data_IF_373686309532
#
_entry.id   IF_373686309532
#
_cell.length_a   1.000
_cell.length_b   1.000
_cell.length_c   1.000
_cell.angle_alpha   90.00
_cell.angle_beta   90.00
_cell.angle_gamma   90.00
#
_symmetry.space_group_name_H-M   'P 1'
#
loop_
_entity.id
_entity.type
_entity.pdbx_description
1 polymer ?
#
# COMPACT_ATOMS: atom_id res chain seq x y z
N UNK A 1 29.05 -0.68 15.51
CA UNK A 1 28.73 -1.50 14.49
C UNK A 1 30.21 -1.09 13.42
N UNK A 2 30.12 -2.11 12.50
CA UNK A 2 31.83 -2.53 11.66
C UNK A 2 31.21 -1.44 10.60
N UNK A 3 31.95 -0.28 10.86
CA UNK A 3 32.04 0.36 9.12
C UNK A 3 32.44 -0.10 7.89
N UNK A 4 32.82 -1.44 7.90
CA UNK A 4 33.42 -2.02 6.43
C UNK A 4 32.56 -2.52 5.56
N UNK A 5 32.38 -1.95 4.77
CA UNK A 5 31.64 -1.70 3.33
C UNK A 5 31.17 -3.34 3.29
N UNK A 6 29.79 -3.96 2.90
CA UNK A 6 29.67 -4.78 2.45
C UNK A 6 30.61 -5.28 1.03
N UNK A 7 30.65 -6.87 1.20
CA UNK A 7 31.10 -7.51 -0.15
C UNK A 7 29.68 -7.23 -0.90
N UNK A 8 30.35 -7.25 -2.10
CA UNK A 8 28.99 -7.56 -3.10
C UNK A 8 28.21 -8.58 -3.03
N UNK A 9 29.39 -10.02 -2.78
CA UNK A 9 28.05 -11.08 -2.58
C UNK A 9 26.99 -11.29 -1.74
N UNK A 10 27.17 -10.11 -0.49
CA UNK A 10 26.26 -10.19 0.01
C UNK A 10 25.59 -9.03 0.26
N UNK A 11 26.06 -8.37 -0.71
CA UNK A 11 25.06 -6.97 -1.17
C UNK A 11 23.69 -7.08 -1.49
N UNK A 12 24.09 -8.16 -2.96
CA UNK A 12 23.26 -8.23 -3.89
C UNK A 12 21.82 -9.32 -3.28
N UNK A 13 22.23 -10.25 -2.84
CA UNK A 13 20.91 -11.55 -2.00
C UNK A 13 20.42 -10.29 -1.11
N UNK A 14 21.23 -9.36 -0.45
CA UNK A 14 19.93 -8.56 1.04
C UNK A 14 19.17 -7.75 0.18
N UNK A 15 19.91 -6.79 -1.07
CA UNK A 15 18.94 -5.97 -2.20
C UNK A 15 17.97 -6.72 -2.71
N UNK A 16 18.07 -8.02 -3.30
CA UNK A 16 16.88 -8.68 -3.78
C UNK A 16 15.79 -9.26 -3.06
N UNK A 17 16.58 -8.93 -1.74
CA UNK A 17 15.19 -9.59 -0.57
C UNK A 17 14.73 -8.75 0.12
N UNK A 18 15.11 -7.05 0.00
CA UNK A 18 14.49 -6.08 -0.03
C UNK A 18 13.30 -5.72 -0.86
N UNK A 19 14.06 -6.23 -2.88
CA UNK A 19 13.01 -5.91 -3.31
C UNK A 19 11.70 -7.02 -3.49
N UNK A 20 11.93 -8.00 -3.10
CA UNK A 20 10.90 -9.06 -3.29
C UNK A 20 10.20 -8.67 -2.07
N UNK A 21 10.54 -8.06 -0.50
CA UNK A 21 9.78 -7.73 0.10
C UNK A 21 8.51 -6.81 0.16
N UNK A 22 9.08 -5.53 -0.56
CA UNK A 22 7.94 -4.68 -1.29
C UNK A 22 7.25 -4.69 -2.78
N UNK A 23 7.88 -6.04 -3.29
CA UNK A 23 6.93 -5.86 -4.59
C UNK A 23 5.60 -6.29 -4.11
N UNK A 24 5.28 -7.34 -3.62
CA UNK A 24 4.02 -7.54 -3.69
C UNK A 24 3.17 -6.40 -3.16
N UNK A 25 3.14 -5.87 -1.98
CA UNK A 25 2.40 -4.32 -2.02
C UNK A 25 2.39 -3.26 -3.01
N UNK A 26 4.04 -3.02 -3.54
CA UNK A 26 4.01 -2.26 -4.74
C UNK A 26 3.50 -2.17 -5.81
N UNK A 27 3.07 -3.44 -6.34
CA UNK A 27 2.25 -4.20 -7.85
C UNK A 27 0.58 -3.95 -7.24
N UNK A 28 0.23 -4.02 -5.45
CA UNK A 28 -1.14 -4.22 -5.76
C UNK A 28 -2.08 -2.78 -5.64
N UNK A 29 -1.44 -1.47 -5.27
CA UNK A 29 -1.92 -0.64 -5.54
C UNK A 29 -2.36 -0.25 -6.66
N UNK A 30 -1.55 -0.11 -7.67
CA UNK A 30 -1.57 0.23 -9.11
C UNK A 30 -2.75 -1.10 -9.77
N UNK A 31 -2.80 -1.98 -9.49
CA UNK A 31 -3.88 -3.25 -9.97
C UNK A 31 -5.10 -3.08 -9.35
N UNK A 32 -5.39 -2.09 -7.80
CA UNK A 32 -6.46 -2.16 -7.73
C UNK A 32 -6.92 -0.77 -8.12
N UNK A 33 -6.25 0.37 -8.15
CA UNK A 33 -6.51 1.83 -8.73
C UNK A 33 -6.85 1.97 -10.11
N UNK A 34 -6.42 0.71 -11.23
CA UNK A 34 -6.44 1.15 -12.45
C UNK A 34 -5.33 1.92 -12.98
N UNK A 35 -3.96 1.53 -12.22
CA UNK A 35 -2.53 2.82 -12.45
C UNK A 35 -1.85 1.71 -12.96
N UNK A 36 -0.80 1.83 -13.51
CA UNK A 36 -0.11 1.37 -14.11
C UNK A 36 1.30 0.33 -13.26
N UNK A 37 1.40 -0.46 -12.87
CA UNK A 37 2.05 -1.17 -12.08
C UNK A 37 3.77 -1.14 -12.64
N UNK A 38 4.27 -1.08 -14.32
CA UNK A 38 5.75 -0.68 -14.25
C UNK A 38 5.83 0.99 -13.94
N UNK A 39 4.65 1.71 -14.17
CA UNK A 39 5.22 3.28 -13.05
C UNK A 39 4.90 3.06 -12.20
N UNK A 40 4.36 2.49 -11.04
CA UNK A 40 4.52 2.45 -9.87
C UNK A 40 5.34 1.40 -9.59
N UNK A 41 6.13 0.91 -9.97
CA UNK A 41 7.65 0.42 -9.40
C UNK A 41 8.35 1.32 -9.85
N UNK A 42 8.64 1.74 -11.04
CA UNK A 42 9.45 2.93 -11.54
C UNK A 42 9.76 4.10 -10.40
N UNK A 43 8.08 4.87 -10.23
CA UNK A 43 8.09 5.89 -8.40
C UNK A 43 8.29 5.09 -7.54
N UNK A 44 8.24 3.97 -7.01
CA UNK A 44 8.80 3.40 -5.91
C UNK A 44 10.37 4.11 -5.61
N UNK A 45 11.07 3.07 -6.72
CA UNK A 45 12.48 2.97 -6.99
C UNK A 45 12.65 4.37 -7.16
N UNK A 46 12.71 5.55 -8.02
CA UNK A 46 12.77 6.66 -7.68
C UNK A 46 12.44 7.36 -7.04
N UNK A 47 11.69 7.20 -6.34
CA UNK A 47 10.94 7.90 -4.93
C UNK A 47 11.83 7.47 -3.74
N UNK A 48 12.13 6.42 -3.09
CA UNK A 48 13.43 5.69 -2.89
C UNK A 48 14.14 6.48 -2.73
N UNK A 49 14.74 6.26 -3.62
CA UNK A 49 16.54 7.16 -4.20
C UNK A 49 16.24 8.50 -3.82
N UNK A 50 15.37 9.40 -4.38
CA UNK A 50 15.27 10.60 -3.51
C UNK A 50 15.15 10.96 -2.46
N UNK A 51 14.15 10.05 -1.58
CA UNK A 51 14.26 10.09 0.08
C UNK A 51 15.41 9.60 0.68
N UNK A 52 16.45 8.85 0.15
CA UNK A 52 17.44 8.65 0.68
C UNK A 52 18.66 10.05 -0.03
N UNK A 53 18.76 10.46 -1.30
CA UNK A 53 19.32 11.72 -1.40
C UNK A 53 19.32 12.71 -0.26
N UNK A 54 17.77 13.41 0.01
CA UNK A 54 16.97 13.89 1.25
C UNK A 54 17.60 13.73 2.67
N UNK A 55 17.55 12.67 3.27
CA UNK A 55 18.48 11.97 4.53
C UNK A 55 19.27 12.13 4.58
N UNK A 56 20.01 12.32 3.36
CA UNK A 56 21.67 11.94 3.30
C UNK A 56 22.08 10.39 3.45
N UNK A 57 21.12 9.46 2.96
CA UNK A 57 21.30 7.71 3.05
C UNK A 57 21.59 7.51 4.62
N UNK A 58 20.78 8.06 5.62
CA UNK A 58 20.96 7.83 7.06
C UNK A 58 20.39 6.79 7.52
N UNK A 59 18.92 6.64 6.68
CA UNK A 59 17.46 6.27 6.98
C UNK A 59 17.48 4.90 6.42
N UNK A 60 17.62 3.82 6.73
CA UNK A 60 17.29 2.54 6.12
C UNK A 60 15.73 2.07 5.65
N UNK A 61 15.21 2.95 5.07
CA UNK A 61 13.91 3.22 4.63
C UNK A 61 14.00 2.55 2.95
N UNK A 62 12.76 1.77 2.74
CA UNK A 62 11.91 1.83 1.44
C UNK A 62 10.73 2.24 0.99
N UNK A 63 10.17 3.19 -0.12
CA UNK A 63 9.23 3.78 0.05
C UNK A 63 8.33 3.01 -1.30
N UNK A 64 7.26 2.94 -0.84
CA UNK A 64 6.46 2.15 -2.43
C UNK A 64 4.89 2.76 -2.17
N UNK A 65 4.28 1.97 -2.83
CA UNK A 65 2.41 2.80 -3.23
C UNK A 65 1.72 2.31 -1.99
N UNK A 66 1.42 3.68 -1.13
CA UNK A 66 0.72 4.14 -0.07
C UNK A 66 -1.26 3.10 -0.15
N UNK A 67 -1.57 2.22 0.52
CA UNK A 67 -2.81 1.87 0.89
C UNK A 67 -3.98 2.75 1.35
N UNK A 68 -3.38 3.51 1.98
CA UNK A 68 -4.27 4.36 2.07
C UNK A 68 -5.20 5.26 0.96
N UNK A 69 -4.10 5.65 0.23
CA UNK A 69 -4.67 6.57 -1.32
C UNK A 69 -5.95 5.55 -2.09
N UNK A 70 -5.84 4.39 -1.99
CA UNK A 70 -6.63 2.93 -2.78
C UNK A 70 -7.93 3.48 -3.22
N UNK A 71 -8.88 4.21 -1.98
CA UNK A 71 -10.02 4.52 -2.07
C UNK A 71 -10.00 5.65 -2.46
N UNK A 72 -9.87 6.54 -2.41
CA UNK A 72 -9.65 8.15 -2.75
C UNK A 72 -9.52 7.91 -4.31
N UNK A 73 -7.95 7.42 -4.37
CA UNK A 73 -7.99 7.80 -6.03
C UNK A 73 -9.47 6.88 -7.16
N UNK A 74 -9.48 5.90 -6.56
CA UNK A 74 -10.63 5.23 -7.29
C UNK A 74 -12.31 6.21 -7.19
N UNK A 75 -12.69 6.71 -5.90
CA UNK A 75 -13.21 7.92 -6.37
C UNK A 75 -12.87 8.82 -6.94
N UNK A 76 -11.90 9.59 -6.93
CA UNK A 76 -11.47 10.59 -7.43
C UNK A 76 -11.82 10.32 -9.04
N UNK A 77 -10.72 9.37 -9.71
CA UNK A 77 -10.90 8.85 -10.54
C UNK A 77 -12.14 8.91 -11.71
N UNK A 78 -13.03 7.94 -10.83
CA UNK A 78 -14.06 7.95 -11.28
C UNK A 78 -15.04 9.17 -11.65
N UNK A 79 -15.29 9.90 -10.40
CA UNK A 79 -15.90 11.14 -10.50
C UNK A 79 -15.58 12.34 -11.98
N UNK A 80 -13.69 12.37 -11.37
CA UNK A 80 -13.11 13.79 -12.23
C UNK A 80 -11.96 12.99 -13.19
N UNK A 81 -11.42 11.63 -13.48
CA UNK A 81 -10.51 11.44 -13.91
C UNK A 81 -9.20 10.94 -13.22
N UNK A 82 -8.45 10.42 -13.76
CA UNK A 82 -6.83 9.99 -12.95
C UNK A 82 -5.71 11.47 -13.28
N UNK A 83 -6.34 12.26 -14.16
CA UNK A 83 -5.63 13.87 -14.19
C UNK A 83 -5.48 14.77 -12.52
N UNK A 84 -7.13 14.35 -12.16
CA UNK A 84 -7.13 14.93 -10.94
C UNK A 84 -7.00 14.06 -9.98
N UNK A 85 -7.39 13.22 -10.15
CA UNK A 85 -6.35 12.27 -8.55
C UNK A 85 -4.93 12.44 -9.08
N UNK A 86 -4.08 12.83 -9.84
CA UNK A 86 -2.85 12.93 -9.96
C UNK A 86 -2.72 14.40 -9.48
N UNK A 87 -3.21 15.50 -9.62
CA UNK A 87 -3.20 16.62 -9.00
C UNK A 87 -3.10 16.62 -7.94
N UNK A 88 -4.25 15.92 -7.02
CA UNK A 88 -4.83 15.98 -5.68
C UNK A 88 -4.15 15.11 -4.78
N UNK A 89 -3.31 14.37 -5.46
CA UNK A 89 -2.42 13.13 -5.07
C UNK A 89 -0.68 13.81 -4.69
N UNK A 90 -0.64 15.43 -6.04
CA UNK A 90 0.79 16.13 -5.56
C UNK A 90 0.65 17.23 -4.38
N UNK A 91 -0.50 17.53 -4.47
CA UNK A 91 -1.10 18.36 -3.33
C UNK A 91 -0.74 17.77 -2.00
N UNK A 92 -1.36 16.64 -1.73
CA UNK A 92 -1.12 15.69 -0.56
C UNK A 92 0.19 15.57 -0.45
N UNK A 93 1.25 15.51 -1.20
CA UNK A 93 2.10 15.30 -1.27
C UNK A 93 3.45 16.68 -0.83
N UNK A 94 3.05 18.27 -0.98
CA UNK A 94 2.98 19.35 -1.07
C UNK A 94 2.64 19.91 0.69
N UNK A 95 1.81 18.98 1.17
CA UNK A 95 1.23 18.97 2.51
C UNK A 95 2.27 18.58 3.06
N UNK A 96 2.77 17.08 2.65
CA UNK A 96 4.16 16.61 3.64
C UNK A 96 5.25 17.77 4.01
N UNK A 97 5.77 18.54 3.03
CA UNK A 97 6.15 19.38 2.60
C UNK A 97 6.62 20.77 3.33
N UNK A 98 4.87 21.16 3.75
CA UNK A 98 4.61 22.14 4.18
C UNK A 98 4.72 21.98 5.82
N UNK A 99 4.29 20.34 5.87
CA UNK A 99 4.17 20.07 7.43
C UNK A 99 5.61 19.69 8.31
N UNK A 100 6.80 19.71 6.97
CA UNK A 100 7.79 19.13 7.32
C UNK A 100 8.55 20.50 7.66
N UNK A 101 8.37 21.47 7.15
CA UNK A 101 8.56 22.91 7.28
C UNK A 101 8.44 23.34 8.71
N UNK A 102 6.82 23.29 9.08
CA UNK A 102 6.27 23.61 10.40
C UNK A 102 6.73 22.56 11.67
N UNK A 103 6.99 21.62 11.31
CA UNK A 103 8.08 20.53 12.17
C UNK A 103 9.68 21.06 12.34
N UNK A 104 10.02 21.82 11.63
CA UNK A 104 11.40 22.14 11.36
C UNK A 104 11.50 23.27 12.56
N UNK A 105 10.41 24.02 12.87
CA UNK A 105 10.68 25.25 13.09
C UNK A 105 9.63 24.80 14.40
N UNK A 106 8.57 24.21 14.82
CA UNK A 106 8.13 24.27 16.39
C UNK A 106 8.51 22.81 16.95
N UNK A 107 9.34 22.04 16.52
CA UNK A 107 9.88 20.71 17.06
C UNK A 107 8.36 19.64 17.15
N UNK A 108 9.33 18.52 17.41
CA UNK A 108 8.65 17.38 17.34
C UNK A 108 7.36 17.16 18.61
N UNK A 109 7.91 17.40 19.86
CA UNK A 109 6.61 17.53 21.44
C UNK A 109 5.36 17.96 20.36
N UNK A 110 5.49 19.00 19.43
CA UNK A 110 3.87 19.99 19.25
C UNK A 110 3.44 19.31 18.37
N UNK A 111 3.57 18.11 17.80
CA UNK A 111 3.19 17.41 16.61
C UNK A 111 2.57 16.51 17.34
N UNK A 112 3.35 15.30 18.45
CA UNK A 112 2.61 14.34 18.88
C UNK A 112 1.88 14.94 20.30
N UNK A 113 1.38 16.18 20.35
CA UNK A 113 0.21 16.44 21.23
C UNK A 113 -0.82 16.94 20.55
N UNK A 114 -0.59 17.13 18.76
CA UNK A 114 -1.67 17.59 17.91
C UNK A 114 -2.46 16.07 17.53
N UNK A 115 -1.49 14.93 17.31
CA UNK A 115 -1.71 13.82 16.87
C UNK A 115 -1.52 13.06 17.97
N UNK A 116 -1.87 12.54 18.96
CA UNK A 116 -1.55 11.13 19.92
C UNK A 116 -2.15 9.66 19.82
N UNK A 117 -1.47 8.62 20.12
CA UNK A 117 -1.82 7.61 19.76
C UNK A 117 -3.36 7.11 19.66
N UNK A 118 -3.93 8.02 20.76
CA UNK A 118 -5.53 7.85 20.41
C UNK A 118 -6.16 8.05 19.45
N UNK A 119 -5.66 9.06 18.27
CA UNK A 119 -5.89 9.42 16.99
C UNK A 119 -5.56 9.02 15.63
N UNK A 120 -3.94 8.01 16.10
CA UNK A 120 -3.20 7.56 15.19
C UNK A 120 -3.83 6.22 15.08
N UNK A 121 -4.05 5.37 16.12
CA UNK A 121 -4.45 3.73 16.07
C UNK A 121 -5.96 3.68 15.63
N UNK A 122 -6.70 4.67 15.81
CA UNK A 122 -8.35 4.77 15.48
C UNK A 122 -7.82 4.88 13.07
N UNK A 123 -7.11 5.64 13.50
CA UNK A 123 -7.00 6.54 11.44
C UNK A 123 -6.34 5.18 10.86
N UNK A 124 -5.54 4.37 11.27
CA UNK A 124 -4.42 3.26 10.89
C UNK A 124 -5.92 1.66 10.52
N UNK A 125 -6.84 2.10 12.00
CA UNK A 125 -7.92 1.03 11.26
C UNK A 125 -8.61 1.28 10.22
N UNK A 126 -8.93 2.47 10.63
CA UNK A 126 -10.21 2.60 9.23
C UNK A 126 -9.33 2.55 7.77
N UNK A 127 -8.04 2.77 7.26
CA UNK A 127 -7.45 2.51 6.43
C UNK A 127 -7.95 0.87 5.72
N UNK A 128 -7.21 -0.27 6.56
CA UNK A 128 -7.66 -0.98 6.02
C UNK A 128 -9.33 -1.98 6.33
N UNK A 129 -10.12 -1.44 7.67
CA UNK A 129 -11.45 -1.64 7.53
C UNK A 129 -11.83 -1.11 6.27
N UNK A 130 -11.89 0.73 5.57
CA UNK A 130 -12.38 0.92 4.53
C UNK A 130 -12.46 -0.11 3.50
N UNK A 131 -11.04 -0.58 3.02
CA UNK A 131 -11.09 -1.55 1.95
C UNK A 131 -11.65 -2.64 2.07
N UNK A 132 -12.39 -2.98 3.18
CA UNK A 132 -12.65 -4.32 3.05
C UNK A 132 -14.28 -4.60 2.08
N UNK A 133 -14.47 -3.81 1.51
CA UNK A 133 -15.52 -3.54 0.45
C UNK A 133 -14.79 -4.11 -0.83
N UNK A 134 -13.97 -3.43 -1.38
CA UNK A 134 -13.39 -3.65 -2.16
C UNK A 134 -12.49 -5.19 -2.09
N UNK A 135 -12.10 -6.10 -1.07
CA UNK A 135 -11.77 -7.20 -0.76
C UNK A 135 -12.47 -8.55 -1.26
N UNK A 136 -13.92 -7.51 -0.60
CA UNK A 136 -15.11 -8.76 -0.88
C UNK A 136 -15.19 -8.91 -2.37
N UNK A 137 -15.35 -7.77 -2.96
CA UNK A 137 -15.67 -7.79 -4.63
C UNK A 137 -15.06 -8.62 -5.19
N UNK A 138 -13.45 -7.80 -5.05
CA UNK A 138 -12.36 -9.19 -5.95
C UNK A 138 -12.65 -10.40 -5.53
N UNK A 139 -12.77 -10.85 -4.15
CA UNK A 139 -12.84 -12.36 -3.65
C UNK A 139 -13.89 -13.26 -4.38
N UNK A 140 -15.01 -12.22 -4.57
CA UNK A 140 -16.37 -13.05 -4.69
C UNK A 140 -16.32 -13.37 -6.07
N UNK A 141 -15.74 -12.81 -7.32
CA UNK A 141 -15.26 -13.13 -8.35
C UNK A 141 -14.98 -14.88 -8.82
N UNK A 142 -14.06 -15.07 -7.94
CA UNK A 142 -13.78 -16.72 -7.95
C UNK A 142 -13.41 -16.81 -6.16
N UNK A 143 -14.38 -17.35 -5.38
CA UNK A 143 -14.18 -17.62 -4.14
C UNK A 143 -13.18 -18.97 -3.92
N UNK A 144 -13.66 -19.78 -4.61
CA UNK A 144 -12.26 -20.71 -4.15
C UNK A 144 -11.10 -20.04 -4.59
N UNK A 145 -10.23 -19.70 -5.24
CA UNK A 145 -9.47 -18.92 -5.67
C UNK A 145 -8.93 -18.45 -4.76
N UNK A 146 -9.93 -17.37 -4.26
CA UNK A 146 -9.50 -16.25 -3.66
C UNK A 146 -9.16 -17.17 -1.67
N UNK A 147 -9.62 -18.08 -1.33
CA UNK A 147 -9.87 -18.74 0.22
C UNK A 147 -8.59 -19.41 0.06
N UNK A 148 -7.76 -20.20 -1.47
CA UNK A 148 -6.58 -20.98 -1.56
C UNK A 148 -5.38 -20.36 -1.89
N UNK A 149 -6.05 -18.79 -1.96
CA UNK A 149 -4.58 -17.89 -1.74
C UNK A 149 -4.69 -17.44 -0.61
N UNK A 150 -5.53 -17.09 0.14
CA UNK A 150 -5.60 -16.90 1.49
C UNK A 150 -4.95 -17.71 2.51
N UNK A 151 -5.50 -19.19 2.32
CA UNK A 151 -4.73 -20.02 3.40
C UNK A 151 -3.52 -20.37 3.07
N UNK A 152 -3.01 -20.11 1.73
CA UNK A 152 -1.78 -20.17 1.16
C UNK A 152 -0.80 -18.95 2.00
N UNK A 153 -1.04 -17.69 1.72
CA UNK A 153 -0.69 -16.55 2.61
C UNK A 153 -0.46 -16.51 3.95
N UNK A 154 -1.20 -17.56 4.52
CA UNK A 154 -1.10 -17.61 6.15
C UNK A 154 -0.69 -18.64 6.55
N UNK A 155 -0.47 -19.67 6.23
CA UNK A 155 0.34 -20.46 6.25
C UNK A 155 1.70 -20.10 5.87
N UNK A 156 1.93 -19.61 4.90
CA UNK A 156 3.46 -19.34 4.20
C UNK A 156 3.81 -17.95 5.54
N UNK A 157 3.25 -17.37 6.21
CA UNK A 157 2.99 -16.50 7.04
C UNK A 157 3.31 -16.95 8.62
N UNK A 158 2.96 -17.64 9.07
CA UNK A 158 3.05 -18.70 10.24
C UNK A 158 4.02 -19.83 9.67
N UNK A 159 4.39 -20.82 9.41
CA UNK A 159 5.17 -21.81 9.33
C UNK A 159 6.36 -21.64 8.35
N UNK A 160 6.46 -20.40 7.41
CA UNK A 160 7.60 -20.76 6.84
C UNK A 160 8.71 -20.01 7.47
N UNK A 161 10.27 -20.66 6.71
CA UNK A 161 11.15 -20.34 7.59
C UNK A 161 12.37 -19.56 6.44
N UNK A 162 12.90 -19.05 6.88
CA UNK A 162 13.90 -18.43 6.20
C UNK A 162 14.08 -17.06 5.12
N UNK A 163 14.10 -17.41 3.32
CA UNK A 163 13.59 -16.68 2.60
C UNK A 163 11.79 -16.45 2.04
N UNK A 164 11.19 -17.31 2.21
CA UNK A 164 10.04 -17.57 2.08
C UNK A 164 9.10 -16.46 3.58
N UNK A 165 9.33 -16.56 5.00
CA UNK A 165 9.11 -16.12 5.66
C UNK A 165 8.68 -14.76 5.62
N UNK A 166 9.98 -13.78 4.61
CA UNK A 166 9.60 -12.66 4.27
C UNK A 166 9.09 -12.21 3.06
N UNK A 167 8.16 -12.92 2.44
CA UNK A 167 7.88 -12.71 1.06
C UNK A 167 6.68 -13.48 1.18
N UNK A 168 5.82 -13.15 2.33
CA UNK A 168 4.55 -14.16 2.04
C UNK A 168 3.29 -13.95 0.64
N UNK A 169 3.34 -12.45 0.90
CA UNK A 169 2.31 -11.51 -0.24
C UNK A 169 2.85 -12.38 -1.65
N UNK A 170 4.11 -12.37 -1.80
CA UNK A 170 4.47 -12.65 -3.45
C UNK A 170 4.46 -14.08 -3.45
N UNK A 171 5.03 -14.95 -2.30
CA UNK A 171 4.67 -16.29 -2.38
C UNK A 171 2.99 -17.02 -2.80
N UNK A 172 2.03 -16.14 -1.58
CA UNK A 172 0.98 -16.29 -1.83
C UNK A 172 0.07 -16.31 -3.11
N UNK A 173 0.96 -14.91 -3.97
CA UNK A 173 0.11 -14.62 -5.28
C UNK A 173 0.86 -15.55 -6.19
N UNK A 174 2.50 -16.08 -6.12
CA UNK A 174 2.71 -17.28 -6.87
C UNK A 174 1.72 -18.05 -6.80
N UNK A 175 1.19 -18.59 -5.97
CA UNK A 175 1.16 -20.19 -5.60
C UNK A 175 -0.78 -19.60 -6.18
N UNK A 176 -1.75 -18.64 -5.81
CA UNK A 176 -3.07 -18.69 -6.37
C UNK A 176 -2.92 -18.37 -7.83
N UNK A 177 -1.76 -17.92 -8.12
CA UNK A 177 -1.48 -17.57 -9.42
C UNK A 177 -1.66 -19.11 -10.48
N UNK A 178 -0.45 -19.94 -9.52
CA UNK A 178 -0.32 -21.38 -10.24
C UNK A 178 -1.24 -22.71 -9.73
N UNK A 179 -2.31 -22.17 -8.68
CA UNK A 179 -3.85 -22.59 -8.69
C UNK A 179 -4.69 -22.60 -9.83
N UNK A 180 -4.82 -21.21 -10.44
CA UNK A 180 -5.35 -20.51 -11.04
C UNK A 180 -5.24 -21.00 -12.96
N UNK A 181 -4.09 -21.24 -13.11
CA UNK A 181 -3.05 -21.74 -14.22
C UNK A 181 -3.63 -23.05 -14.25
N UNK A 182 -3.49 -24.30 -13.27
CA UNK A 182 -3.65 -25.13 -13.06
C UNK A 182 -5.29 -25.45 -13.23
N UNK A 183 -6.26 -25.05 -12.83
CA UNK A 183 -7.51 -24.94 -13.27
C UNK A 183 -8.22 -24.30 -14.16
N UNK A 184 -7.54 -23.64 -14.98
CA UNK A 184 -7.60 -23.24 -16.59
C UNK A 184 -6.89 -24.52 -17.26
N UNK A 185 -5.95 -24.68 -17.07
CA UNK A 185 -5.79 -26.32 -17.88
C UNK A 185 -6.34 -27.44 -17.60
N UNK A 186 -6.68 -27.91 -16.61
CA UNK A 186 -7.74 -28.68 -16.38
C UNK A 186 -9.49 -28.43 -16.90
N UNK A 187 -9.50 -27.44 -17.36
CA UNK A 187 -10.43 -27.02 -18.06
C UNK A 187 -10.43 -27.21 -19.57
N UNK A 188 -8.82 -26.82 -19.82
CA UNK A 188 -8.78 -26.90 -21.29
C UNK A 188 -8.67 -28.36 -21.78
N UNK A 189 -8.11 -29.01 -21.36
CA UNK A 189 -8.32 -30.55 -21.45
C UNK A 189 -9.57 -31.12 -21.10
N UNK A 190 -10.61 -30.68 -20.07
CA UNK A 190 -11.78 -31.38 -20.31
C UNK A 190 -12.90 -30.70 -21.64
N UNK A 191 -12.09 -29.61 -22.02
CA UNK A 191 -12.86 -28.73 -23.15
C UNK A 191 -12.28 -29.33 -24.60
N UNK A 192 -11.30 -30.07 -24.57
CA UNK A 192 -10.81 -30.92 -25.45
C UNK A 192 -11.24 -32.15 -25.83
N UNK A 193 -12.26 -33.24 -24.32
CA UNK A 193 -12.44 -33.75 -24.26
C UNK A 193 -13.96 -33.74 -24.38
N UNK A 194 -14.98 -33.21 -25.47
CA UNK A 194 -15.87 -33.12 -25.63
C UNK A 194 -16.96 -34.18 -24.84
N UNK A 195 -16.68 -34.26 -23.41
CA UNK A 195 -18.07 -35.20 -22.47
C UNK A 195 -18.96 -35.29 -22.47
N UNK A 196 -19.41 -34.11 -23.47
CA UNK A 196 -20.61 -33.84 -23.31
C UNK A 196 -21.39 -34.47 -24.82
N UNK A 197 -20.21 -34.65 -25.44
CA UNK A 197 -20.72 -35.51 -27.23
C UNK A 197 -20.54 -37.03 -26.93
N UNK A 198 -19.19 -36.60 -26.73
CA UNK A 198 -19.38 -38.58 -26.23
C UNK A 198 -20.08 -39.44 -24.76
N UNK A 199 -20.94 -38.72 -23.94
CA UNK A 199 -21.72 -39.04 -23.14
C UNK A 199 -23.30 -38.95 -23.99
N UNK A 200 -23.67 -38.09 -24.45
CA UNK A 200 -25.15 -38.82 -25.17
C UNK A 200 -25.84 -38.21 -23.78
N UNK A 201 -26.95 -37.55 -24.08
CA UNK A 201 -28.28 -37.46 -23.19
C UNK A 201 -28.23 -36.53 -22.19
N UNK A 202 -29.05 -36.30 -21.19
CA UNK A 202 -29.40 -35.21 -19.95
C UNK A 202 -28.00 -35.53 -18.84
N UNK A 203 -27.50 -36.45 -19.26
CA UNK A 203 -26.34 -36.23 -18.42
C UNK A 203 -25.05 -35.75 -18.85
N UNK A 204 -24.74 -35.86 -19.76
CA UNK A 204 -23.49 -34.85 -21.03
C UNK A 204 -24.01 -33.56 -20.70
N UNK A 205 -25.15 -33.09 -20.96
CA UNK A 205 -25.59 -31.44 -20.82
C UNK A 205 -25.09 -31.11 -19.57
N UNK A 206 -25.54 -31.60 -18.55
CA UNK A 206 -25.21 -31.37 -16.92
C UNK A 206 -23.90 -31.25 -17.09
N UNK A 207 -22.65 -32.34 -17.51
CA UNK A 207 -21.43 -31.95 -17.24
C UNK A 207 -20.76 -31.06 -18.29
N UNK A 208 -21.54 -31.07 -19.69
CA UNK A 208 -21.10 -29.59 -20.23
C UNK A 208 -21.59 -28.56 -19.71
N UNK A 209 -22.86 -28.63 -19.02
CA UNK A 209 -23.07 -26.61 -18.08
C UNK A 209 -22.13 -26.82 -17.09
N UNK A 210 -21.76 -27.74 -16.44
CA UNK A 210 -21.19 -27.56 -15.13
C UNK A 210 -19.94 -26.36 -15.52
N UNK A 211 -18.46 -26.06 -15.64
CA UNK A 211 -17.63 -25.50 -16.23
C UNK A 211 -18.06 -23.99 -16.47
N UNK A 212 -18.93 -23.94 -17.04
CA UNK A 212 -19.43 -22.39 -17.55
C UNK A 212 -20.36 -21.54 -16.26
N UNK A 213 -20.45 -22.23 -15.11
CA UNK A 213 -21.00 -22.03 -13.66
C UNK A 213 -20.16 -22.22 -12.98
N UNK A 214 -18.55 -22.45 -13.01
CA UNK A 214 -17.20 -22.66 -11.99
C UNK A 214 -16.54 -21.93 -12.51
N UNK A 215 -16.32 -21.15 -13.84
CA UNK A 215 -15.53 -20.81 -14.16
C UNK A 215 -15.68 -19.89 -15.34
N UNK A 216 -16.46 -18.59 -15.28
CA UNK A 216 -16.27 -17.33 -16.36
C UNK A 216 -14.97 -17.64 -16.70
N UNK A 217 -15.08 -16.86 -18.25
CA UNK A 217 -14.22 -16.37 -19.50
C UNK A 217 -12.56 -16.91 -18.73
N UNK A 218 -11.16 -17.16 -19.76
CA UNK A 218 -9.92 -17.33 -18.80
C UNK A 218 -9.44 -15.89 -18.17
N UNK A 219 -9.11 -17.12 -16.89
CA UNK A 219 -8.85 -15.46 -15.81
C UNK A 219 -7.37 -14.71 -16.21
N UNK A 220 -6.70 -15.44 -17.21
CA UNK A 220 -5.09 -15.43 -17.51
C UNK A 220 -5.16 -15.26 -18.97
N UNK A 221 -4.84 -14.02 -19.34
CA UNK A 221 -4.57 -14.02 -20.77
C UNK A 221 -3.03 -13.21 -20.37
N UNK A 222 -2.64 -13.95 -21.83
CA UNK A 222 -0.91 -13.42 -22.03
C UNK A 222 -0.87 -13.20 -23.14
N UNK A 223 -1.60 -12.65 -24.32
CA UNK A 223 -1.62 -11.57 -25.38
C UNK A 223 -0.75 -10.39 -25.11
N UNK A 224 -1.33 -9.30 -24.40
CA UNK A 224 -0.23 -8.40 -24.01
C UNK A 224 0.91 -8.71 -23.33
N UNK A 225 1.29 -9.80 -22.74
CA UNK A 225 2.62 -10.13 -22.42
C UNK A 225 3.71 -10.57 -23.84
N UNK A 226 2.94 -10.96 -24.42
CA UNK A 226 3.88 -11.50 -25.87
C UNK A 226 3.73 -10.66 -26.69
N UNK A 227 2.91 -9.50 -26.58
CA UNK A 227 3.09 -8.22 -27.96
C UNK A 227 3.94 -7.39 -26.97
N UNK A 228 4.13 -7.11 -26.11
CA UNK A 228 4.44 -5.79 -25.15
C UNK A 228 6.20 -6.37 -25.18
N UNK A 229 7.42 -4.62 -25.54
CA UNK A 229 8.57 -4.73 -25.46
C UNK A 229 9.54 -5.16 -24.46
N UNK A 230 10.98 -5.74 -24.61
CA UNK A 230 11.54 -6.35 -23.34
C UNK A 230 11.64 -5.06 -22.58
N UNK A 231 12.41 -4.07 -23.05
CA UNK A 231 12.60 -2.58 -22.65
C UNK A 231 11.80 -1.46 -23.34
N UNK A 232 11.43 -0.84 -22.36
CA UNK A 232 10.83 0.68 -22.96
C UNK A 232 10.74 1.62 -20.93
N UNK A 233 10.63 2.58 -21.61
CA UNK A 233 10.48 3.74 -20.57
C UNK A 233 8.44 3.14 -19.86
N UNK A 234 8.33 3.34 -18.74
CA UNK A 234 7.13 2.80 -18.33
C UNK A 234 5.92 3.93 -19.08
N UNK A 235 4.81 3.74 -19.24
CA UNK A 235 3.97 4.53 -19.44
C UNK A 235 3.66 5.55 -18.41
N UNK A 236 3.87 6.95 -18.63
CA UNK A 236 3.66 7.42 -17.45
C UNK A 236 2.58 8.50 -17.82
N UNK A 237 1.41 8.16 -16.83
CA UNK A 237 -0.25 8.96 -17.12
C UNK A 237 -1.18 9.09 -18.22
N UNK A 238 -1.78 7.92 -19.30
CA UNK A 238 -2.67 8.39 -20.17
C UNK A 238 -3.95 7.89 -19.52
N UNK A 239 -5.10 8.75 -19.95
CA UNK A 239 -6.47 8.42 -19.76
C UNK A 239 -6.41 7.06 -20.38
N UNK A 240 -6.64 5.82 -19.63
CA UNK A 240 -6.50 4.33 -20.69
C UNK A 240 -5.31 3.62 -20.80
N UNK A 241 -4.41 4.03 -19.72
CA UNK A 241 -2.82 3.49 -19.84
C UNK A 241 -3.28 1.63 -19.25
N UNK A 242 -4.70 1.30 -18.86
CA UNK A 242 -4.82 0.05 -19.19
C UNK A 242 -5.50 -0.65 -20.51
N UNK A 243 -5.80 0.02 -21.20
CA UNK A 243 -6.24 -0.41 -22.66
C UNK A 243 -5.03 -0.01 -23.96
N UNK A 244 -3.80 -0.62 -23.93
CA UNK A 244 -3.53 -1.17 -24.89
C UNK A 244 -3.39 -0.45 -26.43
N UNK A 245 -3.09 1.15 -26.60
CA UNK A 245 -2.83 1.65 -26.93
C UNK A 245 -1.39 2.41 -27.57
N UNK A 246 -0.40 2.02 -28.01
CA UNK A 246 1.02 2.11 -28.25
C UNK A 246 1.52 4.04 -28.14
N UNK A 247 1.31 4.53 -27.02
CA UNK A 247 1.55 6.23 -27.00
C UNK A 247 2.23 6.60 -25.89
N UNK A 248 3.09 7.76 -26.05
CA UNK A 248 3.22 8.68 -24.18
C UNK A 248 2.38 9.50 -24.41
N UNK A 249 1.43 9.42 -23.70
CA UNK A 249 0.43 10.34 -23.75
C UNK A 249 0.79 10.99 -21.90
N UNK A 250 1.70 11.90 -22.03
CA UNK A 250 1.53 12.79 -20.71
C UNK A 250 0.22 13.22 -20.59
N UNK A 251 -0.36 12.48 -19.86
CA UNK A 251 -1.09 13.46 -19.15
C UNK A 251 -1.01 14.83 -18.32
N UNK A 252 -0.90 15.70 -18.22
CA UNK A 252 -0.72 16.68 -17.55
C UNK A 252 -1.64 16.63 -15.71
N UNK A 253 -1.10 16.51 -14.63
CA UNK A 253 -2.18 16.78 -13.49
C UNK A 253 -2.92 17.92 -13.54
N UNK A 254 -4.41 17.84 -13.15
CA UNK A 254 -5.07 18.65 -13.47
C UNK A 254 -5.66 18.87 -11.76
N UNK A 255 -5.14 20.16 -11.13
CA UNK A 255 -5.98 20.87 -9.89
C UNK A 255 -7.53 21.05 -9.60
N UNK A 256 -7.90 19.77 -9.21
CA UNK A 256 -9.38 20.24 -8.80
C UNK A 256 -9.73 20.13 -7.81
N UNK A 257 -10.72 21.37 -7.03
CA UNK A 257 -10.57 21.39 -6.10
C UNK A 257 -11.31 20.55 -4.91
N UNK A 258 -12.44 19.97 -5.72
CA UNK A 258 -13.02 18.71 -5.00
C UNK A 258 -12.37 17.58 -5.07
N UNK A 259 -11.69 17.23 -5.71
CA UNK A 259 -10.51 16.33 -5.70
C UNK A 259 -9.53 16.29 -4.66
N UNK A 260 -9.04 17.12 -4.38
CA UNK A 260 -8.16 17.89 -3.56
C UNK A 260 -8.24 17.85 -1.84
N UNK A 261 -9.96 18.57 -1.83
CA UNK A 261 -11.02 17.91 -0.65
C UNK A 261 -10.72 16.52 -0.68
N UNK A 262 -11.13 15.64 -1.24
CA UNK A 262 -11.00 14.38 -1.00
C UNK A 262 -9.93 13.63 -0.86
N UNK A 263 -8.40 13.83 -1.10
CA UNK A 263 -7.43 13.05 -1.43
C UNK A 263 -6.21 13.81 -0.42
N UNK A 264 -6.12 14.71 0.05
CA UNK A 264 -5.56 16.14 0.79
C UNK A 264 -5.72 15.18 1.69
N UNK A 265 -6.34 15.48 2.87
CA UNK A 265 -6.73 15.06 4.22
C UNK A 265 -5.88 13.44 4.44
N UNK A 266 -5.74 12.74 3.34
CA UNK A 266 -5.50 11.63 3.54
C UNK A 266 -3.76 11.57 3.53
N UNK A 267 -3.15 12.60 3.56
CA UNK A 267 -1.80 13.11 3.83
C UNK A 267 -1.70 13.22 4.90
N UNK A 268 -2.76 13.86 6.20
CA UNK A 268 -2.50 13.53 7.53
C UNK A 268 -2.40 11.85 7.87
N UNK A 269 -3.18 10.86 7.44
CA UNK A 269 -3.04 9.80 7.83
C UNK A 269 -1.65 9.15 7.27
N UNK A 270 -1.71 9.27 6.47
CA UNK A 270 -0.09 8.74 5.69
C UNK A 270 1.12 9.27 6.74
N UNK A 271 1.23 10.91 6.97
CA UNK A 271 2.23 11.51 8.19
C UNK A 271 2.51 11.03 9.50
N UNK A 272 0.97 10.41 9.77
CA UNK A 272 0.88 9.37 10.75
C UNK A 272 1.37 7.90 10.97
N UNK A 273 1.07 7.63 9.83
CA UNK A 273 1.77 5.84 9.39
C UNK A 273 3.47 6.23 9.19
N UNK A 274 4.21 6.91 8.60
CA UNK A 274 5.16 7.49 8.53
C UNK A 274 6.34 7.73 9.93
N UNK A 275 5.33 8.56 10.28
CA UNK A 275 5.62 8.56 12.15
C UNK A 275 6.10 7.58 12.27
N UNK A 276 5.03 6.18 12.58
CA UNK A 276 5.41 5.04 12.56
C UNK A 276 6.39 4.38 12.83
N UNK A 277 6.05 4.45 10.81
CA UNK A 277 7.18 3.97 10.97
C UNK A 277 8.96 3.96 10.89
N UNK A 278 9.02 5.22 11.11
CA UNK A 278 10.39 5.93 11.65
C UNK A 278 10.65 5.70 13.14
N UNK A 279 9.78 6.00 14.16
CA UNK A 279 9.88 4.94 15.26
C UNK A 279 9.99 3.72 15.30
N UNK A 280 9.93 2.50 14.29
CA UNK A 280 10.01 0.71 14.23
C UNK A 280 11.58 0.87 13.44
N UNK A 281 11.58 1.98 12.94
CA UNK A 281 12.87 1.80 11.94
C UNK A 281 14.23 1.99 13.20
N UNK A 282 13.41 2.94 13.72
CA UNK A 282 14.86 3.50 15.04
C UNK A 282 14.96 2.18 15.65
N UNK A 283 13.58 1.99 16.30
CA UNK A 283 13.78 0.56 17.38
C UNK A 283 14.74 -0.33 16.92
N UNK A 284 14.48 -0.62 15.69
CA UNK A 284 14.89 -2.01 14.88
C UNK A 284 16.63 -1.50 14.89
N UNK A 285 16.99 -0.75 14.48
CA UNK A 285 18.29 -0.26 14.29
C UNK A 285 18.92 0.64 15.46
N UNK A 286 18.10 0.47 16.10
CA UNK A 286 18.92 1.25 17.44
C UNK A 286 19.88 2.64 17.24
N UNK A 287 18.86 3.64 16.92
CA UNK A 287 19.22 4.91 16.71
C UNK A 287 17.95 5.60 16.36
N UNK A 288 18.25 6.60 17.04
CA UNK A 288 16.79 8.11 16.75
C UNK A 288 17.29 8.74 15.60
N UNK A 289 16.55 8.23 14.79
CA UNK A 289 16.19 9.07 12.98
C UNK A 289 14.84 10.23 13.04
N UNK A 290 14.28 10.49 14.50
CA UNK A 290 13.18 11.72 14.72
C UNK A 290 13.90 12.34 14.85
N UNK A 291 15.43 12.13 15.69
CA UNK A 291 16.47 13.64 16.00
C UNK A 291 17.57 13.74 14.26
N UNK A 292 17.52 12.81 13.97
CA UNK A 292 19.17 12.86 12.86
C UNK A 292 18.68 11.53 11.67
N UNK A 293 18.42 12.15 10.88
CA UNK A 293 18.47 13.08 9.88
C UNK A 293 17.00 14.39 10.58
N UNK A 294 16.61 13.76 11.57
CA UNK A 294 15.38 14.28 12.18
C UNK A 294 13.95 13.73 11.33
N UNK A 295 12.72 13.95 11.91
CA UNK A 295 11.60 13.88 10.89
C UNK A 295 11.43 14.98 10.33
N UNK A 296 11.74 15.88 10.23
CA UNK A 296 11.52 17.01 9.21
C UNK A 296 12.12 16.53 7.66
N UNK A 297 12.77 16.01 7.78
CA UNK A 297 14.02 15.62 6.58
C UNK A 297 13.00 14.07 6.29
N UNK A 298 12.70 13.20 7.40
CA UNK A 298 11.91 12.19 6.62
C UNK A 298 10.43 12.23 6.06
N UNK A 299 10.09 13.63 6.20
CA UNK A 299 8.83 13.72 5.87
C UNK A 299 8.73 14.33 4.54
N UNK A 300 9.73 15.04 4.95
CA UNK A 300 10.18 16.03 3.09
C UNK A 300 10.88 15.13 2.02
N UNK A 301 11.51 14.09 2.68
CA UNK A 301 12.02 12.93 1.76
C UNK A 301 10.42 12.66 1.26
N UNK A 302 9.61 12.03 2.08
CA UNK A 302 7.91 11.30 1.69
C UNK A 302 7.54 11.79 0.88
N UNK A 303 7.21 12.98 1.07
CA UNK A 303 6.19 14.05 0.71
C UNK A 303 6.66 14.28 -0.62
N UNK A 304 7.77 14.92 -1.17
CA UNK A 304 8.70 14.90 -2.58
C UNK A 304 7.82 13.19 -3.08
N UNK A 305 8.67 12.36 -2.83
CA UNK A 305 8.70 10.99 -3.16
C UNK A 305 7.49 11.29 -3.78
N UNK A 306 6.22 10.89 -2.99
CA UNK A 306 4.55 11.42 -3.29
C UNK A 306 4.22 11.93 -4.16
N UNK A 307 4.62 13.42 -3.89
CA UNK A 307 4.44 14.34 -5.10
C UNK A 307 5.22 14.11 -6.67
N UNK A 308 6.32 13.59 -6.66
CA UNK A 308 7.05 13.11 -7.43
C UNK A 308 5.98 11.80 -8.27
N UNK A 309 6.03 10.80 -7.55
CA UNK A 309 4.78 9.70 -8.15
C UNK A 309 3.76 10.40 -8.69
N UNK A 310 2.68 10.65 -8.22
CA UNK A 310 1.87 11.36 -8.51
C UNK A 310 1.74 12.26 -9.68
N UNK A 311 3.08 12.77 -9.95
CA UNK A 311 3.69 13.85 -11.31
C UNK A 311 3.69 13.04 -12.28
N UNK A 312 4.57 11.36 -12.01
CA UNK A 312 4.20 10.85 -13.14
C UNK A 312 3.30 9.76 -13.51
N UNK A 313 2.37 9.96 -12.68
CA UNK A 313 1.27 9.12 -13.13
C UNK A 313 0.94 7.60 -12.10
N UNK A 314 2.27 7.83 -11.32
CA UNK A 314 1.73 6.37 -10.20
C UNK A 314 1.03 6.84 -8.90
N UNK A 315 0.99 5.87 -7.81
CA UNK A 315 0.00 5.87 -6.78
C UNK A 315 1.07 6.85 -6.36
N UNK A 316 0.87 7.32 -4.75
CA UNK A 316 1.52 8.13 -4.04
C UNK A 316 2.34 7.52 -3.24
N UNK A 317 3.72 7.54 -2.88
CA UNK A 317 4.88 6.81 -1.99
C UNK A 317 4.37 6.85 -0.13
N UNK A 318 4.55 6.00 0.58
CA UNK A 318 5.21 5.86 1.65
C UNK A 318 5.83 4.96 1.88
N UNK A 319 6.14 4.99 3.61
CA UNK A 319 7.10 4.19 4.08
C UNK A 319 7.05 2.66 4.09
N UNK A 320 7.93 1.64 4.36
CA UNK A 320 7.08 -0.09 3.47
C UNK A 320 7.79 -0.78 5.35
N UNK A 321 6.54 -0.56 6.14
CA UNK A 321 6.66 -1.76 7.30
C UNK A 321 6.96 -3.17 7.07
N UNK A 322 6.98 -3.86 5.71
CA UNK A 322 7.61 -5.23 5.43
C UNK A 322 9.13 -4.84 5.13
N UNK A 323 10.15 -3.68 4.85
CA UNK A 323 11.06 -3.89 4.50
C UNK A 323 11.42 -3.64 6.07
N UNK A 324 10.92 -3.27 6.82
CA UNK A 324 11.25 -3.12 7.96
C UNK A 324 11.36 -4.36 8.59
N UNK A 325 10.70 -5.48 8.90
CA UNK A 325 10.77 -7.04 8.81
C UNK A 325 12.00 -7.67 8.32
N UNK A 326 12.35 -6.96 7.30
CA UNK A 326 13.99 -7.80 6.24
C UNK A 326 14.61 -6.86 7.32
N UNK A 327 15.08 -5.71 7.46
CA UNK A 327 15.64 -5.22 8.50
C UNK A 327 15.79 -5.83 10.08
N UNK A 328 15.07 -5.94 10.58
CA UNK A 328 14.80 -6.75 11.77
C UNK A 328 15.69 -8.50 11.81
N UNK A 329 15.20 -9.07 10.84
CA UNK A 329 15.34 -10.47 10.92
C UNK A 329 16.96 -10.71 9.83
N UNK A 330 17.35 -9.54 9.46
CA UNK A 330 18.80 -9.92 8.88
C UNK A 330 19.02 -9.06 9.73
N UNK A 331 19.46 -8.00 10.16
CA UNK A 331 20.11 -7.10 11.31
C UNK A 331 21.18 -6.78 10.24
N UNK A 332 20.52 -6.20 8.97
CA UNK A 332 22.16 -5.49 8.20
C UNK A 332 21.20 -4.23 7.91
N UNK A 333 21.64 -2.84 8.34
CA UNK A 333 20.89 -1.89 8.60
C UNK A 333 21.73 -0.25 7.75
N UNK A 334 22.74 -1.12 6.49
CA UNK A 334 23.17 -0.54 5.72
C UNK A 334 22.24 0.33 4.62
N UNK A 335 22.11 1.30 4.41
CA UNK A 335 20.77 2.34 3.78
C UNK A 335 21.27 1.76 2.14
N UNK A 336 22.96 1.49 1.89
CA UNK A 336 23.00 0.99 0.29
C UNK A 336 22.07 -0.58 -0.18
N UNK A 337 22.20 -1.10 1.38
CA UNK A 337 21.63 -2.13 0.54
C UNK A 337 19.72 -2.03 -0.02
N UNK A 338 19.06 -0.67 0.92
CA UNK A 338 18.03 -0.97 0.14
C UNK A 338 18.09 0.42 -1.47
N UNK A 339 19.11 1.55 -1.09
CA UNK A 339 19.43 1.89 -2.78
C UNK A 339 19.54 1.35 -3.72
N UNK A 340 20.35 0.03 -3.29
CA UNK A 340 20.46 -0.86 -4.91
C UNK A 340 19.15 -1.87 -5.05
N UNK A 341 18.79 -2.25 -4.21
CA UNK A 341 16.89 -2.80 -4.14
C UNK A 341 16.18 -2.09 -5.39
N UNK A 342 15.97 -0.40 -4.95
CA UNK A 342 15.51 0.74 -5.56
C UNK A 342 16.36 0.65 -7.38
N UNK A 343 17.12 0.59 -7.31
CA UNK A 343 18.23 0.18 -8.54
C UNK A 343 17.46 -0.78 -8.88
N UNK A 344 17.22 -2.46 -8.35
CA UNK A 344 16.92 -3.24 -9.34
C UNK A 344 15.27 -3.24 -9.48
N UNK A 345 14.74 -2.28 -8.60
CA UNK A 345 13.22 -2.08 -9.20
C UNK A 345 13.28 -1.40 -10.45
N UNK A 346 14.13 -0.47 -10.19
CA UNK A 346 14.09 0.42 -11.36
C UNK A 346 14.12 -0.41 -12.54
N UNK A 347 15.22 -0.83 -12.68
CA UNK A 347 15.37 -2.04 -13.92
C UNK A 347 14.53 -2.77 -14.41
N UNK A 348 14.04 -3.18 -13.40
CA UNK A 348 12.53 -4.15 -13.65
C UNK A 348 11.37 -3.25 -14.47
N UNK A 349 11.21 -2.36 -13.39
CA UNK A 349 10.25 -1.20 -14.12
C UNK A 349 10.17 -0.49 -15.19
N UNK A 350 11.73 -0.87 -15.75
CA UNK A 350 11.88 -0.61 -17.63
C UNK A 350 11.41 -1.43 -18.74
N UNK A 351 10.66 -2.91 -18.09
CA UNK A 351 10.42 -3.99 -18.96
C UNK A 351 8.98 -3.94 -19.27
N UNK A 352 8.44 -3.33 -19.72
CA UNK A 352 6.57 -3.66 -20.27
C UNK A 352 6.52 -5.01 -19.87
N UNK A 353 7.70 -5.83 -20.21
CA UNK A 353 6.97 -7.12 -20.44
C UNK A 353 6.61 -7.49 -18.76
N UNK A 354 8.02 -7.02 -18.15
CA UNK A 354 7.18 -7.17 -16.05
C UNK A 354 6.13 -6.60 -16.01
N UNK A 355 5.43 -5.18 -16.86
CA UNK A 355 4.24 -4.62 -16.21
C UNK A 355 3.73 -5.51 -16.35
N UNK A 356 3.02 -6.27 -17.86
CA UNK A 356 1.74 -6.95 -18.55
C UNK A 356 1.96 -7.94 -17.81
N UNK A 357 3.14 -8.97 -16.94
CA UNK A 357 2.93 -10.18 -16.27
C UNK A 357 1.88 -9.84 -14.90
N UNK A 358 2.19 -8.41 -14.83
CA UNK A 358 1.84 -8.44 -12.99
C UNK A 358 0.37 -7.85 -13.89
N UNK A 359 0.02 -7.28 -14.77
CA UNK A 359 -1.74 -7.06 -14.89
C UNK A 359 -2.23 -8.81 -15.15
N UNK A 360 -1.46 -9.79 -15.46
CA UNK A 360 -2.52 -11.13 -15.35
C UNK A 360 -2.87 -11.39 -14.37
N UNK A 361 -2.22 -11.04 -12.88
CA UNK A 361 -2.33 -11.47 -11.71
C UNK A 361 -3.80 -11.76 -12.24
N UNK A 362 -4.87 -12.48 -11.61
CA UNK A 362 -6.03 -12.90 -11.68
C UNK A 362 -6.59 -11.71 -10.02
N UNK A 363 -8.05 -11.08 -10.52
CA UNK A 363 -8.57 -10.56 -9.53
C UNK A 363 -8.86 -11.20 -8.22
N UNK A 364 -9.33 -13.02 -8.07
CA UNK A 364 -9.58 -13.44 -6.57
C UNK A 364 -8.22 -13.76 -6.24
N UNK A 365 -7.51 -13.92 -6.66
CA UNK A 365 -6.07 -14.06 -6.26
C UNK A 365 -5.52 -12.53 -5.88
N UNK A 366 -5.87 -11.91 -6.31
CA UNK A 366 -5.35 -10.25 -5.46
C UNK A 366 -6.28 -10.22 -4.18
N UNK A 367 -7.72 -10.71 -4.47
CA UNK A 367 -8.50 -10.58 -3.40
C UNK A 367 -8.28 -11.57 -2.17
N UNK A 368 -7.91 -12.81 -2.17
CA UNK A 368 -7.32 -13.48 -1.19
C UNK A 368 -6.40 -12.83 -0.09
N UNK A 369 -5.08 -12.65 -1.50
CA UNK A 369 -4.27 -11.40 -0.32
C UNK A 369 -4.48 -10.26 0.17
N UNK A 370 -5.58 -9.30 -0.44
CA UNK A 370 -6.26 -7.88 0.12
C UNK A 370 -6.82 -8.46 1.14
N UNK A 371 -7.50 -9.51 1.81
CA UNK A 371 -8.59 -10.00 3.07
C UNK A 371 -7.51 -9.83 4.27
N UNK A 372 -5.97 -10.61 3.86
CA UNK A 372 -5.49 -10.97 5.19
C UNK A 372 -4.81 -9.59 5.38
N UNK A 373 -4.23 -8.62 4.45
CA UNK A 373 -3.23 -7.55 4.01
C UNK A 373 -3.95 -6.44 4.68
N UNK A 374 -5.58 -6.69 4.41
CA UNK A 374 -6.83 -5.15 4.99
C UNK A 374 -6.37 -5.29 6.61
N UNK A 375 -6.53 -6.61 6.99
CA UNK A 375 -6.99 -6.82 8.33
C UNK A 375 -5.93 -6.84 8.99
N UNK A 376 -4.53 -7.04 8.55
CA UNK A 376 -3.49 -6.81 9.18
C UNK A 376 -3.27 -5.43 9.35
N UNK A 377 -3.43 -4.43 8.43
CA UNK A 377 -3.35 -2.80 8.35
C UNK A 377 -4.31 -2.46 9.82
N UNK A 378 -5.67 -3.03 9.97
CA UNK A 378 -6.81 -2.68 10.59
C UNK A 378 -5.92 -3.17 12.58
N UNK A 379 -5.20 -4.49 12.27
CA UNK A 379 -4.54 -4.57 13.46
C UNK A 379 -3.47 -4.03 14.28
N UNK A 380 -2.82 -3.33 13.29
CA UNK A 380 -1.82 -2.39 13.39
C UNK A 380 -2.06 -1.51 13.78
N UNK A 381 -3.33 -0.89 13.65
CA UNK A 381 -4.40 0.50 14.36
C UNK A 381 -4.36 0.23 15.47
N UNK A 382 -4.75 -1.21 15.97
CA UNK A 382 -5.21 -2.13 16.96
C UNK A 382 -3.67 -2.07 18.45
N UNK A 383 -2.89 -2.75 17.70
CA UNK A 383 -2.06 -2.77 18.62
C UNK A 383 -1.27 -1.11 18.92
N UNK A 384 -1.31 -0.09 18.25
CA UNK A 384 -0.89 1.37 18.13
C UNK A 384 -1.57 1.96 19.61
N UNK A 385 -2.77 1.44 19.48
CA UNK A 385 -3.67 1.95 20.63
C UNK A 385 -2.85 0.69 22.42
N UNK A 386 -2.55 -0.03 22.29
CA UNK A 386 -2.14 -1.05 23.09
C UNK A 386 -0.74 -0.78 23.78
N UNK A 387 -0.02 -0.66 22.45
CA UNK A 387 1.45 -0.33 23.27
C UNK A 387 1.65 0.72 23.83
N UNK A 388 0.79 1.95 23.21
CA UNK A 388 0.69 2.86 23.94
C UNK A 388 -0.04 3.37 25.01
N UNK A 389 -0.59 2.31 25.59
CA UNK A 389 -1.18 1.64 26.66
C UNK A 389 -2.60 3.11 26.66
N UNK A 390 -3.37 3.49 25.77
CA UNK A 390 -4.22 4.01 25.51
C UNK A 390 -5.43 3.51 26.45
N UNK A 391 -6.31 4.40 27.52
CA UNK A 391 -6.90 4.12 27.96
C UNK A 391 -8.51 4.48 27.55
N UNK A 392 -9.32 3.38 26.79
CA UNK A 392 -10.41 3.57 26.91
C UNK A 392 -11.80 3.24 27.44
N UNK A 393 -11.65 3.10 28.69
CA UNK A 393 -12.64 3.68 30.19
C UNK A 393 -12.27 4.72 30.36
N UNK A 394 -11.58 5.77 29.63
CA UNK A 394 -11.42 7.21 29.43
C UNK A 394 -12.86 7.40 28.65
N UNK A 395 -13.88 8.06 29.05
CA UNK A 395 -14.88 8.65 28.14
C UNK A 395 -14.61 9.41 27.06
N UNK A 396 -13.82 10.28 26.73
CA UNK A 396 -12.50 11.47 26.45
C UNK A 396 -12.51 10.24 25.08
N UNK A 397 -11.27 9.15 25.45
CA UNK A 397 -10.88 8.72 24.02
C UNK A 397 -11.62 7.49 23.21
N UNK A 398 -12.65 7.21 24.31
CA UNK A 398 -13.42 6.16 23.39
C UNK A 398 -14.49 6.76 22.69
N UNK A 399 -14.42 8.37 23.01
CA UNK A 399 -15.38 9.32 21.82
C UNK A 399 -14.69 9.38 20.82
N UNK A 400 -13.47 9.89 21.02
CA UNK A 400 -12.22 9.94 19.68
C UNK A 400 -12.38 9.12 19.03
N UNK A 401 -11.89 7.65 19.56
CA UNK A 401 -11.82 6.62 18.84
C UNK A 401 -13.18 5.70 17.83
N UNK A 402 -14.29 5.87 18.93
CA UNK A 402 -15.35 5.52 18.30
C UNK A 402 -15.97 6.57 16.73
N UNK A 403 -15.73 7.66 16.72
CA UNK A 403 -16.35 8.62 15.72
C UNK A 403 -15.18 8.92 14.36
N UNK A 404 -14.04 8.14 15.06
CA UNK A 404 -12.85 8.18 13.88
C UNK A 404 -13.14 7.12 13.26
N UNK A 405 -13.71 5.98 13.85
CA UNK A 405 -14.20 4.92 13.28
C UNK A 405 -15.25 4.83 12.07
N UNK A 406 -15.91 5.20 12.75
CA UNK A 406 -17.71 5.27 12.33
C UNK A 406 -17.74 6.55 11.00
N UNK A 407 -16.93 6.93 11.13
CA UNK A 407 -16.78 8.64 9.84
C UNK A 407 -15.44 8.12 8.78
N UNK A 408 -14.70 7.61 9.33
CA UNK A 408 -13.66 6.64 8.39
C UNK A 408 -14.30 5.31 7.51
N UNK A 409 -14.88 4.74 7.87
CA UNK A 409 -15.40 3.59 7.05
C UNK A 409 -17.14 4.10 6.90
N UNK A 410 -18.00 4.61 7.13
CA UNK A 410 -19.40 5.16 7.11
C UNK A 410 -19.80 5.60 5.57
N UNK A 411 -18.73 6.33 4.36
CA UNK A 411 -18.84 7.22 3.56
C UNK A 411 -19.68 8.10 3.92
N UNK A 412 -19.90 8.46 5.08
CA UNK A 412 -20.38 9.94 5.51
C UNK A 412 -19.33 11.40 4.57
N UNK A 413 -20.60 11.91 3.71
CA UNK A 413 -20.12 13.20 3.37
C UNK A 413 -20.15 14.54 4.12
N UNK A 414 -19.22 15.32 4.57
CA UNK A 414 -18.91 16.62 5.62
C UNK A 414 -18.74 17.52 4.83
N UNK A 415 -18.66 18.81 4.38
CA UNK A 415 -18.44 19.80 4.09
C UNK A 415 -17.26 19.35 2.94
N UNK A 416 -17.67 18.53 2.05
CA UNK A 416 -16.55 17.96 1.61
C UNK A 416 -15.69 16.65 1.56
N UNK A 417 -15.65 16.33 2.93
CA UNK A 417 -14.52 15.44 3.09
C UNK A 417 -15.31 14.25 3.25
N UNK A 418 -14.79 13.01 3.01
CA UNK A 418 -15.46 11.66 3.02
C UNK A 418 -14.35 10.80 3.66
N UNK A 419 -15.25 9.43 5.01
CA UNK A 419 -14.06 8.29 4.85
C UNK A 419 -13.13 9.02 5.70
N UNK A 420 -11.78 8.50 5.74
CA UNK A 420 -10.40 8.69 6.62
C UNK A 420 -10.38 9.41 6.17
N UNK A 421 -10.39 10.64 5.72
CA UNK A 421 -10.06 11.73 5.79
C UNK A 421 -10.77 12.58 6.62
N UNK A 422 -12.31 12.55 7.21
CA UNK A 422 -12.95 13.10 7.20
C UNK A 422 -12.51 12.55 9.29
N UNK A 423 -12.46 11.67 8.99
CA UNK A 423 -12.35 10.53 10.56
C UNK A 423 -11.20 11.30 10.83
N UNK A 424 -10.31 11.26 10.09
CA UNK A 424 -8.92 11.63 10.81
C UNK A 424 -8.96 13.20 11.51
N UNK A 425 -9.36 13.97 10.55
CA UNK A 425 -9.80 15.67 10.47
C UNK A 425 -10.60 15.98 12.04
N UNK A 426 -11.68 14.98 12.21
CA UNK A 426 -12.51 15.25 12.64
C UNK A 426 -11.83 14.40 14.49
N UNK A 427 -11.23 13.43 14.45
CA UNK A 427 -10.06 12.77 15.82
C UNK A 427 -9.51 13.82 16.04
N UNK A 428 -8.50 14.54 15.18
CA UNK A 428 -7.83 15.57 16.01
C UNK A 428 -8.30 17.02 16.50
N UNK A 429 -9.77 17.29 15.90
CA UNK A 429 -10.33 18.12 16.04
C UNK A 429 -10.76 18.07 17.33
N UNK A 430 -11.60 17.03 17.52
CA UNK A 430 -11.84 16.12 18.70
C UNK A 430 -10.84 16.21 20.02
N UNK A 431 -9.59 16.13 19.56
CA UNK A 431 -8.35 15.73 20.43
C UNK A 431 -8.18 16.93 20.91
N UNK A 432 -8.23 18.16 20.20
CA UNK A 432 -7.78 19.01 20.30
C UNK A 432 -8.65 20.00 21.37
N UNK A 433 -10.39 19.77 21.20
CA UNK A 433 -11.20 20.99 22.00
C UNK A 433 -11.44 19.51 23.29
N UNK A 434 -11.54 18.50 23.11
CA UNK A 434 -12.65 17.80 24.50
C UNK A 434 -11.69 17.72 25.71
N UNK A 435 -11.47 18.18 27.23
CA UNK A 435 -10.79 18.37 28.06
C UNK A 435 -10.64 17.41 28.68
N UNK A 436 -8.62 16.93 28.46
CA UNK A 436 -8.17 16.05 29.03
C UNK A 436 -8.37 16.04 30.56
N UNK A 437 -8.83 15.54 31.60
CA UNK A 437 -9.32 15.77 32.79
C UNK A 437 -8.21 15.23 33.68
N UNK A 438 -7.33 13.95 33.00
CA UNK A 438 -6.43 13.17 33.59
C UNK A 438 -4.72 13.86 33.66
N UNK A 439 -5.05 14.73 32.81
CA UNK A 439 -3.90 15.36 32.56
C UNK A 439 -3.97 17.00 33.94
N UNK A 440 -5.02 17.44 33.38
CA UNK A 440 -5.78 18.55 34.40
C UNK A 440 -5.82 18.52 35.98
N UNK A 441 -6.01 16.69 36.14
CA UNK A 441 -5.80 16.46 37.60
C UNK A 441 -3.91 16.19 38.16
N UNK A 442 -3.40 15.79 37.08
CA UNK A 442 -1.97 16.09 37.43
C UNK A 442 -1.19 17.33 37.34
N UNK A 443 -1.62 17.88 36.95
CA UNK A 443 -1.27 19.88 37.27
C UNK A 443 -1.77 20.47 38.52
N UNK A 444 -3.02 20.08 38.53
CA UNK A 444 -3.55 20.70 39.73
C UNK A 444 -4.39 19.03 40.33
N UNK A 445 -3.37 18.97 41.52
CA UNK A 445 -3.61 17.81 42.31
C UNK A 445 -5.29 18.20 43.20
N UNK A 446 -5.59 19.62 43.72
CA UNK A 446 -6.84 19.85 44.37
C UNK A 446 -7.94 20.09 43.93
N UNK A 447 -8.26 19.64 43.14
CA UNK A 447 -9.37 19.74 42.13
C UNK A 447 -10.47 18.38 42.12
#
# INVERSE_FOLDING_TARGET
MSNKPLPLSRLLPLSLQHMFAMFGATILVPLLTGLNPATALFTSATGTLLFHLITGGQVPAYLGSSFAFIAPIQLVAAEYGFAAAAGACIFAGLLYVLTSGIIKLVGLPAVQRIIPPVVVGPVIMTIGLGLAGTAKTMAEVNITIAMVTLLAVIIISIFAKGFLKLIPILSGIALGYGFTLLLQWQRWQMGIVNLGTALGGKFGARVAALPGKIMPAPLIDFSAVKEAPWFALPRFVSEGAYKGSGGIEFLLPRFELAAILIIAPIAIVTMVEHLGDMLAISRTVEKDFLSKPGLHRTLLGDGLATSWAAFLGGPPNTTYGENIGVLALTRVFNPLVLQLAAGLVLLFSLSPKVGELLATIPQPVMGGIVILLFGMIAAVGIRTLVENQVDLNNVRNLIIVSIIIIFGISGLKVLGLVGMGLGAITGILLNLILPDREKDKAVNPEN
#
